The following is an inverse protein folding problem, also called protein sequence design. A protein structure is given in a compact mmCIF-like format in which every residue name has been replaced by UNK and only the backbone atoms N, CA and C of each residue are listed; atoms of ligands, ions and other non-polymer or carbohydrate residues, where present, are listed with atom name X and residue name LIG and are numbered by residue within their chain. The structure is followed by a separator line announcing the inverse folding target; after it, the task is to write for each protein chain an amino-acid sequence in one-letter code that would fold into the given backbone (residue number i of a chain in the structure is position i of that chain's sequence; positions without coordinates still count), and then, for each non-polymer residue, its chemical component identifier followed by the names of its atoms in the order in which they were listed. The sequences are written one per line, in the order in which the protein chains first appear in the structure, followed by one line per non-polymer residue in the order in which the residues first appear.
data_IF_353358261610
#
_entry.id   IF_353358261610
#
_cell.length_a   1.000
_cell.length_b   1.000
_cell.length_c   1.000
_cell.angle_alpha   90.00
_cell.angle_beta   90.00
_cell.angle_gamma   90.00
#
_symmetry.space_group_name_H-M   'P 1'
#
loop_
_entity.id
_entity.type
_entity.pdbx_description
1 polymer ?
#
# COMPACT_ATOMS: atom_id res chain seq x y z
N UNK A 1 24.83 -1.32 -3.84
CA UNK A 1 24.38 0.20 -4.85
C UNK A 1 25.16 1.47 -4.10
N UNK A 2 25.97 1.95 -4.39
CA UNK A 2 27.06 2.95 -3.68
C UNK A 2 26.88 4.44 -3.77
N UNK A 3 25.06 4.88 -3.23
CA UNK A 3 24.85 6.03 -3.41
C UNK A 3 25.19 6.79 -1.77
N UNK A 4 25.27 6.47 -0.89
CA UNK A 4 25.14 6.98 0.89
C UNK A 4 26.75 7.06 1.14
N UNK A 5 27.98 7.01 0.15
CA UNK A 5 29.07 6.84 1.08
C UNK A 5 29.84 8.53 0.45
N UNK A 6 29.43 9.07 -0.76
CA UNK A 6 30.06 10.83 -1.12
C UNK A 6 29.17 11.52 -1.20
N UNK A 7 27.93 11.51 -1.07
CA UNK A 7 26.80 12.64 -0.94
C UNK A 7 26.83 13.68 0.71
N UNK A 8 27.36 14.59 0.41
CA UNK A 8 26.74 15.70 2.13
C UNK A 8 25.81 15.29 2.15
N UNK A 9 25.02 15.13 2.95
CA UNK A 9 23.46 15.23 3.13
C UNK A 9 22.66 16.46 3.17
N UNK A 10 22.63 17.34 1.82
CA UNK A 10 21.44 18.16 1.65
C UNK A 10 20.67 18.79 2.51
N UNK A 11 20.68 19.23 3.20
CA UNK A 11 19.76 20.09 4.11
C UNK A 11 18.50 20.24 3.15
N UNK A 12 18.59 20.90 2.45
CA UNK A 12 17.60 21.18 1.29
C UNK A 12 18.10 20.27 0.16
N UNK A 13 17.04 19.33 -0.03
CA UNK A 13 16.97 18.60 -1.02
C UNK A 13 15.91 19.58 -2.39
N UNK A 14 16.48 19.23 -3.92
CA UNK A 14 16.19 20.18 -4.78
C UNK A 14 14.24 19.25 -5.22
N UNK A 15 13.75 20.18 -6.20
CA UNK A 15 12.39 19.69 -6.21
C UNK A 15 12.23 18.26 -6.89
N UNK A 16 13.26 18.28 -7.95
CA UNK A 16 13.72 17.22 -8.64
C UNK A 16 14.30 15.54 -8.18
N UNK A 17 14.83 16.21 -7.02
CA UNK A 17 15.63 15.18 -5.56
C UNK A 17 13.91 14.53 -4.74
N UNK A 18 13.32 15.51 -4.47
CA UNK A 18 12.11 15.28 -3.71
C UNK A 18 11.02 14.35 -4.51
N UNK A 19 11.21 14.83 -5.98
CA UNK A 19 9.99 13.87 -6.88
C UNK A 19 10.69 12.72 -6.97
N UNK A 20 11.76 12.61 -6.62
CA UNK A 20 12.41 11.11 -7.32
C UNK A 20 12.13 10.52 -5.87
N UNK A 21 12.41 11.02 -4.79
CA UNK A 21 12.18 10.03 -3.26
C UNK A 21 10.28 9.77 -3.19
N UNK A 22 9.85 10.88 -3.39
CA UNK A 22 8.08 10.24 -3.68
C UNK A 22 7.97 9.24 -4.67
N UNK A 23 8.50 9.59 -5.71
CA UNK A 23 8.48 8.19 -6.66
C UNK A 23 9.19 6.73 -5.72
N UNK A 24 10.21 6.88 -5.27
CA UNK A 24 10.97 5.56 -4.47
C UNK A 24 9.94 5.18 -3.85
N UNK A 25 9.68 5.80 -3.06
CA UNK A 25 8.72 5.79 -1.47
C UNK A 25 7.47 4.99 -2.19
N UNK A 26 6.84 5.84 -2.72
CA UNK A 26 5.09 5.17 -3.20
C UNK A 26 5.27 3.69 -3.96
N UNK A 27 6.41 3.69 -4.82
CA UNK A 27 6.93 2.58 -5.54
C UNK A 27 7.17 1.37 -4.52
N UNK A 28 8.06 1.45 -3.50
CA UNK A 28 8.47 0.66 -2.56
C UNK A 28 7.91 0.22 -1.68
N UNK A 29 7.07 1.14 -1.14
CA UNK A 29 6.11 0.73 -0.37
C UNK A 29 4.56 -0.12 -1.05
N UNK A 30 4.27 0.09 -2.26
CA UNK A 30 3.41 -0.61 -2.78
C UNK A 30 3.46 -1.91 -3.19
N UNK A 31 5.04 -2.25 -3.55
CA UNK A 31 5.97 -2.93 -4.20
C UNK A 31 6.11 -4.18 -2.42
N UNK A 32 6.10 -3.93 -1.63
CA UNK A 32 6.40 -4.57 -0.25
C UNK A 32 5.37 -5.18 0.48
N UNK A 33 3.98 -4.24 -0.09
CA UNK A 33 2.87 -4.33 0.23
C UNK A 33 2.36 -6.17 -0.13
N UNK A 34 2.86 -6.66 -1.57
CA UNK A 34 2.56 -7.36 -2.14
C UNK A 34 3.41 -8.18 -2.91
N UNK A 35 4.37 -8.06 -1.98
CA UNK A 35 5.89 -9.13 -2.23
C UNK A 35 5.69 -10.35 -0.92
N UNK A 36 5.22 -11.44 -1.44
CA UNK A 36 5.54 -12.58 -0.33
C UNK A 36 7.20 -13.07 -0.61
N UNK A 37 7.52 -12.69 0.60
CA UNK A 37 9.08 -13.32 0.97
C UNK A 37 8.84 -15.24 0.95
N UNK A 38 9.92 -15.51 0.77
CA UNK A 38 9.75 -16.82 0.70
C UNK A 38 10.33 -17.38 1.75
N UNK A 39 9.96 -18.51 2.54
CA UNK A 39 10.54 -18.49 4.22
C UNK A 39 11.92 -19.18 4.05
N UNK A 40 12.06 -19.42 3.14
CA UNK A 40 13.77 -19.68 3.04
C UNK A 40 15.06 -18.47 3.29
N UNK A 41 14.36 -17.45 2.90
CA UNK A 41 15.16 -16.33 2.86
C UNK A 41 14.70 -15.08 4.17
N UNK A 42 13.96 -15.60 4.98
CA UNK A 42 13.76 -14.67 5.97
C UNK A 42 15.03 -15.12 7.08
N UNK A 43 15.97 -14.52 6.61
CA UNK A 43 17.12 -14.94 7.64
C UNK A 43 16.66 -14.49 9.56
N UNK A 44 17.57 -14.62 10.26
CA UNK A 44 17.33 -14.99 12.09
C UNK A 44 17.48 -14.12 12.53
N UNK A 45 17.45 -12.50 11.85
CA UNK A 45 17.47 -11.22 12.98
C UNK A 45 16.44 -10.92 13.92
N UNK A 46 16.67 -10.73 15.27
CA UNK A 46 16.02 -10.39 16.55
C UNK A 46 14.96 -9.24 15.92
N UNK A 47 13.45 -9.72 15.92
CA UNK A 47 12.67 -8.34 15.77
C UNK A 47 12.74 -7.29 16.73
N UNK A 48 13.57 -7.41 17.56
CA UNK A 48 13.63 -6.50 19.40
C UNK A 48 13.77 -5.35 18.73
N UNK A 49 14.44 -4.75 17.70
CA UNK A 49 14.63 -3.56 17.43
C UNK A 49 13.65 -2.60 16.85
N UNK A 50 13.61 -1.51 18.00
CA UNK A 50 12.64 -0.48 18.10
C UNK A 50 12.24 0.14 16.64
N UNK A 51 11.46 -0.44 16.01
CA UNK A 51 11.01 0.34 14.61
C UNK A 51 10.10 1.40 14.98
N UNK A 52 9.55 1.68 16.49
CA UNK A 52 8.72 2.69 17.02
C UNK A 52 8.64 3.78 16.39
N UNK A 53 10.02 4.75 15.99
CA UNK A 53 10.00 5.64 15.29
C UNK A 53 9.96 6.12 13.73
N UNK A 54 9.75 4.96 13.00
CA UNK A 54 9.94 4.82 11.59
C UNK A 54 8.53 4.82 10.94
N UNK A 55 8.33 6.04 9.99
CA UNK A 55 7.33 6.27 9.74
C UNK A 55 6.55 5.39 8.10
N UNK A 56 7.81 4.87 7.89
CA UNK A 56 7.92 3.85 6.50
C UNK A 56 9.00 2.32 7.12
N UNK A 57 8.33 1.94 8.53
CA UNK A 57 9.10 0.41 8.43
C UNK A 57 9.11 -0.66 7.52
N UNK A 58 8.02 -0.76 6.54
CA UNK A 58 8.50 -1.78 5.02
C UNK A 58 9.68 -1.59 4.44
N UNK A 59 10.02 -0.28 4.45
CA UNK A 59 11.10 -0.30 3.54
C UNK A 59 12.64 -0.84 4.13
N UNK A 60 12.69 -1.41 5.39
CA UNK A 60 13.99 -2.26 6.02
C UNK A 60 13.13 -3.35 5.81
N UNK A 61 12.10 -3.99 5.46
CA UNK A 61 11.50 -5.82 5.40
C UNK A 61 12.73 -6.46 4.50
N UNK A 62 13.05 -6.06 3.32
CA UNK A 62 13.51 -6.67 2.46
C UNK A 62 15.09 -6.73 2.81
N UNK A 63 15.58 -5.40 3.53
CA UNK A 63 17.46 -5.59 3.93
C UNK A 63 17.41 -6.68 5.26
N UNK A 64 16.00 -6.79 6.07
CA UNK A 64 15.94 -7.85 7.24
C UNK A 64 15.96 -9.00 6.54
N UNK A 65 15.27 -9.59 5.82
CA UNK A 65 15.15 -10.53 4.92
C UNK A 65 15.78 -11.09 4.86
N UNK A 66 17.06 -10.17 3.99
CA UNK A 66 18.16 -11.04 3.65
C UNK A 66 19.83 -11.01 4.25
N UNK A 67 19.14 -10.47 5.69
CA UNK A 67 20.08 -10.26 6.59
C UNK A 67 21.16 -9.03 6.57
N UNK A 68 20.73 -8.26 5.50
CA UNK A 68 21.75 -6.97 5.42
C UNK A 68 21.01 -5.72 5.73
N UNK A 69 20.91 -5.34 7.30
CA UNK A 69 20.38 -4.31 7.10
C UNK A 69 21.15 -2.97 7.13
N UNK A 70 20.42 -2.29 6.50
CA UNK A 70 21.19 -0.86 5.92
C UNK A 70 20.89 0.02 7.26
N UNK A 71 20.37 -0.20 8.13
CA UNK A 71 20.29 0.81 9.02
C UNK A 71 21.75 0.70 10.34
N UNK A 72 21.23 -1.24 10.28
CA UNK A 72 22.67 -1.54 11.39
C UNK A 72 23.50 -1.40 10.84
N UNK A 73 24.09 -1.51 9.66
CA UNK A 73 25.45 -1.76 8.86
C UNK A 73 25.44 -0.44 8.25
N UNK A 74 24.59 0.84 8.45
CA UNK A 74 25.68 2.33 7.80
C UNK A 74 25.05 3.43 8.87
N UNK A 75 24.29 2.88 10.31
CA UNK A 75 24.01 3.72 11.64
C UNK A 75 23.43 5.03 11.04
N UNK A 76 22.82 5.16 9.89
CA UNK A 76 22.13 6.09 9.13
C UNK A 76 20.90 6.08 8.97
N UNK A 77 19.69 6.31 9.75
CA UNK A 77 18.58 5.79 9.86
C UNK A 77 17.94 5.99 7.98
N UNK A 78 17.91 5.04 7.52
CA UNK A 78 17.77 5.19 6.07
C UNK A 78 16.62 6.12 5.25
N UNK A 79 15.46 5.95 6.39
CA UNK A 79 14.38 6.85 6.25
C UNK A 79 14.61 8.71 6.39
N UNK A 80 15.62 9.25 7.37
CA UNK A 80 16.64 10.05 7.27
C UNK A 80 16.71 10.45 6.16
N UNK A 81 17.56 9.79 5.64
CA UNK A 81 18.40 9.69 4.78
C UNK A 81 18.24 10.05 3.38
N UNK A 82 16.57 9.47 2.95
CA UNK A 82 16.19 9.78 2.16
C UNK A 82 14.91 11.03 2.11
N UNK A 83 14.10 10.82 3.34
CA UNK A 83 13.33 11.69 3.39
C UNK A 83 13.49 13.22 4.86
N UNK A 84 14.74 13.25 4.89
CA UNK A 84 15.54 13.75 5.93
C UNK A 84 14.47 14.35 6.79
N UNK A 85 14.46 15.30 7.98
CA UNK A 85 13.43 15.61 9.02
C UNK A 85 11.99 15.56 8.16
N UNK A 86 11.58 14.49 8.54
CA UNK A 86 9.92 14.56 8.06
C UNK A 86 8.90 15.04 8.94
N UNK A 87 8.79 16.00 9.71
CA UNK A 87 7.89 16.94 10.66
C UNK A 87 8.01 18.42 9.65
N UNK A 88 8.16 18.38 8.48
CA UNK A 88 8.40 19.43 7.66
C UNK A 88 6.37 19.40 6.85
N UNK A 89 5.65 20.12 7.45
CA UNK A 89 4.46 19.97 6.86
C UNK A 89 4.14 20.30 5.33
N UNK A 90 5.24 21.38 4.63
CA UNK A 90 5.41 21.35 3.26
C UNK A 90 6.05 20.36 2.09
N UNK A 91 6.34 19.24 3.36
CA UNK A 91 6.67 17.89 2.49
C UNK A 91 5.40 16.83 1.97
N UNK A 92 5.00 16.68 3.40
CA UNK A 92 3.35 16.14 3.23
C UNK A 92 2.66 16.49 2.28
N UNK A 93 2.81 17.87 1.56
CA UNK A 93 1.81 18.71 0.95
C UNK A 93 2.26 18.39 -0.88
N UNK A 94 3.74 17.78 -0.78
CA UNK A 94 4.49 17.72 -1.88
C UNK A 94 3.93 16.21 -2.55
N UNK A 95 4.09 15.58 -1.09
CA UNK A 95 3.42 14.02 -2.02
C UNK A 95 2.24 14.14 -2.31
N UNK A 96 0.90 14.59 -1.71
CA UNK A 96 -0.26 14.91 -2.14
C UNK A 96 -0.58 15.88 -3.73
N UNK A 97 0.36 16.53 -3.68
CA UNK A 97 0.64 17.07 -5.10
C UNK A 97 0.94 16.17 -6.20
N UNK A 98 1.42 15.66 -6.11
CA UNK A 98 2.16 14.34 -7.04
C UNK A 98 1.33 13.25 -7.23
N UNK A 99 1.21 12.39 -6.16
CA UNK A 99 -0.08 11.20 -6.69
C UNK A 99 -1.89 11.23 -6.09
N UNK A 100 -1.95 12.94 -5.52
CA UNK A 100 -3.26 13.13 -5.35
C UNK A 100 -3.94 11.68 -3.73
N UNK A 101 -2.73 11.76 -3.32
CA UNK A 101 -3.11 10.78 -1.99
C UNK A 101 -1.93 11.50 -0.92
N UNK A 102 -2.73 11.64 0.05
CA UNK A 102 -2.28 12.00 1.46
C UNK A 102 -0.78 11.01 1.29
N UNK A 103 0.48 11.12 2.53
CA UNK A 103 1.55 10.43 2.51
C UNK A 103 1.26 9.47 3.55
N UNK A 104 0.52 9.94 4.48
CA UNK A 104 -0.46 9.55 6.19
C UNK A 104 -0.71 8.19 5.72
N UNK A 105 -1.63 7.34 4.41
CA UNK A 105 -2.00 6.59 4.07
C UNK A 105 -1.15 5.62 3.36
N UNK A 106 0.15 6.19 2.88
CA UNK A 106 1.25 5.09 2.71
C UNK A 106 1.98 4.74 3.61
N UNK A 107 1.92 5.56 4.65
CA UNK A 107 2.89 5.19 5.94
C UNK A 107 1.88 4.30 6.83
N UNK A 108 0.48 4.64 6.40
CA UNK A 108 -0.13 3.34 7.51
C UNK A 108 -0.10 2.13 6.50
N UNK A 109 -0.11 1.70 5.10
CA UNK A 109 0.26 0.52 4.36
C UNK A 109 1.54 -0.05 4.89
N UNK A 110 2.40 0.75 4.78
CA UNK A 110 4.02 0.46 5.42
C UNK A 110 4.01 -0.14 6.64
N UNK A 111 3.80 0.35 7.88
CA UNK A 111 3.11 -0.32 8.96
C UNK A 111 2.45 -1.05 8.98
N UNK A 112 1.44 -1.53 8.28
CA UNK A 112 0.36 -2.88 8.45
C UNK A 112 1.32 -3.94 7.38
N UNK A 113 1.87 -3.47 6.80
CA UNK A 113 2.86 -4.50 6.00
C UNK A 113 4.10 -5.39 6.41
N UNK A 114 4.58 -4.08 7.55
CA UNK A 114 5.58 -4.64 8.11
C UNK A 114 4.80 -5.46 9.60
N UNK A 115 3.77 -5.08 10.32
CA UNK A 115 3.49 -6.03 11.31
C UNK A 115 2.97 -7.32 10.49
N UNK A 116 2.66 -7.42 9.12
CA UNK A 116 1.78 -8.57 9.10
C UNK A 116 3.08 -9.40 8.44
N UNK A 117 4.01 -8.89 7.94
CA UNK A 117 5.54 -9.55 7.89
C UNK A 117 6.48 -10.07 8.91
N UNK A 118 6.31 -9.55 10.13
CA UNK A 118 6.49 -9.91 11.32
C UNK A 118 5.87 -10.88 12.12
N UNK A 119 4.48 -10.64 12.23
CA UNK A 119 3.50 -11.65 12.41
C UNK A 119 4.02 -13.04 11.45
N UNK A 120 4.09 -12.91 10.65
CA UNK A 120 4.22 -14.18 9.53
C UNK A 120 5.66 -15.11 9.74
N UNK A 121 6.70 -14.12 10.07
CA UNK A 121 7.67 -15.05 10.47
C UNK A 121 7.87 -15.28 11.97
N UNK A 122 7.58 -14.85 12.43
CA UNK A 122 6.90 -15.36 14.23
C UNK A 122 6.37 -16.33 13.88
N UNK A 123 4.86 -17.04 13.59
CA UNK A 123 4.48 -18.24 13.08
C UNK A 123 4.90 -18.89 12.53
N UNK A 124 5.40 -18.72 11.46
CA UNK A 124 6.72 -19.31 10.94
C UNK A 124 7.49 -20.32 11.71
N UNK A 125 8.73 -19.49 12.36
CA UNK A 125 8.98 -19.71 13.37
C UNK A 125 9.02 -20.12 14.73
N UNK A 126 8.07 -19.93 14.75
CA UNK A 126 7.21 -20.56 16.16
C UNK A 126 5.92 -21.00 16.29
N UNK A 127 5.43 -22.32 15.42
CA UNK A 127 4.12 -22.85 15.26
C UNK A 127 3.27 -22.07 16.59
N UNK A 128 3.91 -22.43 17.90
CA UNK A 128 3.00 -22.50 19.03
C UNK A 128 3.15 -20.80 19.35
N UNK A 129 3.63 -20.11 18.64
CA UNK A 129 3.10 -18.77 18.93
C UNK A 129 1.94 -18.10 19.30
N UNK A 130 1.76 -17.76 20.09
CA UNK A 130 0.64 -16.72 20.23
C UNK A 130 1.11 -15.34 20.97
N UNK A 131 0.23 -14.53 20.07
CA UNK A 131 0.30 -12.71 20.05
C UNK A 131 0.88 -12.55 21.88
N UNK A 132 2.51 -11.85 21.56
CA UNK A 132 2.87 -11.43 22.65
C UNK A 132 2.22 -9.81 23.19
N UNK A 133 1.76 -9.35 24.30
CA UNK A 133 1.27 -8.22 24.29
C UNK A 133 1.52 -6.98 23.77
N UNK A 134 2.64 -7.35 23.40
CA UNK A 134 3.49 -5.85 22.88
C UNK A 134 2.96 -6.25 21.43
N UNK A 135 2.91 -7.30 20.49
CA UNK A 135 2.74 -7.58 19.38
C UNK A 135 1.24 -7.09 19.53
N UNK A 136 0.08 -7.58 20.63
CA UNK A 136 -1.21 -7.44 20.34
C UNK A 136 -1.58 -5.62 20.49
N UNK A 137 -0.30 -4.56 21.32
CA UNK A 137 -0.80 -3.20 21.50
C UNK A 137 -0.84 -2.94 20.19
N UNK A 138 1.11 -3.31 19.72
CA UNK A 138 0.88 -2.76 18.22
C UNK A 138 -0.07 -2.92 17.19
N UNK A 139 -0.55 -4.09 17.27
CA UNK A 139 -1.78 -3.65 16.21
C UNK A 139 -3.19 -3.30 16.41
N UNK A 140 -3.17 -3.09 17.56
CA UNK A 140 -4.80 -2.39 18.38
C UNK A 140 -4.11 -0.59 18.00
N UNK A 141 -2.52 -0.42 18.72
CA UNK A 141 -2.72 1.24 17.90
C UNK A 141 -2.79 1.38 16.58
N UNK A 142 -2.37 0.29 15.34
CA UNK A 142 -2.17 0.33 14.29
C UNK A 142 -4.00 0.43 13.43
N UNK A 143 -4.60 -0.34 14.40
CA UNK A 143 -5.96 -0.41 13.94
C UNK A 143 -6.83 0.53 14.18
N UNK A 144 -6.46 1.21 15.32
CA UNK A 144 -7.21 2.70 15.75
C UNK A 144 -7.26 3.64 14.73
N UNK A 145 -5.92 3.88 14.56
CA UNK A 145 -5.19 5.03 13.58
C UNK A 145 -5.60 4.67 12.46
N UNK A 146 -5.93 3.42 11.68
CA UNK A 146 -6.56 3.43 10.39
C UNK A 146 -7.66 3.33 10.12
N UNK A 147 -8.55 2.90 11.08
CA UNK A 147 -10.10 3.42 11.36
C UNK A 147 -10.18 4.93 11.73
N UNK A 148 -9.82 5.84 12.45
CA UNK A 148 -9.94 6.73 12.77
C UNK A 148 -9.04 8.03 11.80
N UNK A 149 -8.61 7.61 10.94
CA UNK A 149 -8.31 8.09 9.78
C UNK A 149 -9.22 8.76 9.13
N UNK A 150 -8.85 10.25 8.72
CA UNK A 150 -9.24 11.22 7.70
C UNK A 150 -8.73 12.01 6.92
N UNK A 151 -9.01 12.37 5.74
CA UNK A 151 -8.25 13.36 4.92
C UNK A 151 -8.66 14.95 5.98
N UNK A 152 -8.76 15.19 6.57
CA UNK A 152 -8.53 16.93 7.31
C UNK A 152 -7.98 17.80 6.64
N UNK A 153 -6.92 17.42 6.00
CA UNK A 153 -6.06 18.51 5.17
C UNK A 153 -6.63 18.69 3.67
N UNK A 154 -7.85 18.28 3.57
CA UNK A 154 -8.16 18.41 1.60
C UNK A 154 -8.70 20.08 2.11
N UNK A 155 -9.24 20.67 3.16
CA UNK A 155 -9.77 22.02 3.28
C UNK A 155 -8.91 23.23 3.39
N UNK A 156 -7.53 23.13 3.14
CA UNK A 156 -7.13 24.36 3.00
C UNK A 156 -6.94 24.77 1.93
N UNK A 157 -7.36 25.91 1.77
CA UNK A 157 -7.58 26.43 0.63
C UNK A 157 -6.05 27.13 0.05
N UNK A 158 -5.37 26.55 -0.43
CA UNK A 158 -4.44 26.61 -1.76
C UNK A 158 -4.81 27.65 -2.40
N UNK A 159 -4.98 28.71 -2.97
CA UNK A 159 -4.74 29.65 -4.01
C UNK A 159 -4.23 29.42 -4.95
N UNK A 160 -5.36 28.68 -5.60
CA UNK A 160 -5.00 28.25 -7.09
C UNK A 160 -5.62 29.35 -8.30
N UNK A 161 -4.85 29.51 -9.31
CA UNK A 161 -4.84 30.50 -10.49
C UNK A 161 -6.15 30.08 -10.98
N UNK A 162 -6.59 28.87 -11.29
CA UNK A 162 -7.85 28.29 -11.33
C UNK A 162 -8.82 27.87 -10.35
N UNK A 163 -9.79 28.24 -9.69
CA UNK A 163 -10.28 27.31 -8.76
C UNK A 163 -11.09 26.52 -9.27
N UNK A 164 -11.70 26.53 -10.14
CA UNK A 164 -12.39 25.38 -10.90
C UNK A 164 -11.86 23.95 -11.58
N UNK A 165 -10.38 24.42 -11.29
CA UNK A 165 -9.94 23.28 -12.00
C UNK A 165 -9.33 22.53 -10.54
N UNK A 166 -8.97 23.00 -9.37
CA UNK A 166 -8.86 23.01 -8.07
C UNK A 166 -10.09 22.08 -7.85
N UNK A 167 -10.99 22.56 -7.82
CA UNK A 167 -12.13 21.67 -7.36
C UNK A 167 -12.29 20.48 -8.06
N UNK A 168 -12.18 20.40 -9.37
CA UNK A 168 -12.59 19.31 -9.94
C UNK A 168 -11.60 18.26 -9.23
N UNK A 169 -10.07 18.72 -9.20
CA UNK A 169 -9.26 18.22 -8.64
C UNK A 169 -9.72 17.55 -7.58
N UNK A 170 -9.89 18.28 -6.78
CA UNK A 170 -10.01 17.62 -4.86
C UNK A 170 -11.67 16.90 -4.94
N UNK A 171 -12.35 16.95 -5.93
CA UNK A 171 -13.54 16.15 -5.89
C UNK A 171 -12.72 14.73 -6.62
N UNK A 172 -12.46 15.05 -7.78
CA UNK A 172 -11.65 13.44 -8.47
C UNK A 172 -10.97 12.91 -7.01
N UNK A 173 -10.31 13.38 -6.64
CA UNK A 173 -8.82 13.02 -5.47
C UNK A 173 -9.47 12.51 -4.23
N UNK A 174 -10.59 12.88 -3.82
CA UNK A 174 -11.69 12.54 -2.79
C UNK A 174 -12.03 11.19 -2.95
N UNK A 175 -12.74 11.10 -4.07
CA UNK A 175 -13.07 9.38 -4.13
C UNK A 175 -11.76 8.37 -4.23
N UNK A 176 -10.35 8.81 -4.99
CA UNK A 176 -9.27 7.86 -5.17
C UNK A 176 -8.82 7.95 -3.61
N UNK A 177 -8.96 8.66 -2.70
CA UNK A 177 -8.28 9.32 -1.68
C UNK A 177 -9.16 7.93 -0.72
N UNK A 178 -10.17 8.17 -0.72
CA UNK A 178 -11.48 6.95 -0.41
C UNK A 178 -11.45 5.59 -0.52
N UNK A 179 -11.09 5.37 -1.85
CA UNK A 179 -10.87 4.15 -2.35
C UNK A 179 -9.37 3.40 -1.63
N UNK A 180 -8.84 4.18 -1.30
CA UNK A 180 -7.27 3.96 -0.83
C UNK A 180 -7.27 3.17 0.37
N UNK A 181 -8.16 4.06 1.35
CA UNK A 181 -8.47 4.13 2.35
C UNK A 181 -9.01 2.75 2.41
N UNK A 182 -10.39 2.33 2.26
CA UNK A 182 -11.05 1.74 2.21
C UNK A 182 -9.91 -0.15 1.78
N UNK A 183 -9.43 -0.06 0.77
CA UNK A 183 -8.32 -0.89 0.14
C UNK A 183 -7.41 -0.99 1.57
N UNK A 184 -6.91 0.23 2.41
CA UNK A 184 -5.87 -0.20 3.34
C UNK A 184 -6.82 -0.81 4.55
N UNK A 185 -8.32 -0.59 4.51
CA UNK A 185 -8.85 -1.30 5.57
C UNK A 185 -8.53 -3.05 5.46
N UNK A 186 -8.66 -3.46 4.63
CA UNK A 186 -8.88 -4.74 3.49
C UNK A 186 -7.52 -5.30 4.17
N UNK A 187 -6.93 -4.52 3.42
CA UNK A 187 -5.66 -5.05 3.74
C UNK A 187 -5.23 -5.51 5.44
N UNK A 188 -5.37 -4.28 5.92
CA UNK A 188 -4.94 -4.66 7.50
C UNK A 188 -5.96 -5.57 7.82
N UNK A 189 -6.95 -5.90 7.92
CA UNK A 189 -7.69 -6.80 8.50
C UNK A 189 -7.72 -8.49 7.67
N UNK A 190 -6.90 -8.43 6.66
CA UNK A 190 -6.58 -9.78 6.02
C UNK A 190 -4.93 -9.99 5.67
N UNK A 191 -4.19 -8.91 6.25
CA UNK A 191 -2.93 -9.48 6.46
C UNK A 191 -2.18 -9.59 8.07
N UNK A 192 -3.29 -8.86 8.56
CA UNK A 192 -2.47 -9.19 10.45
C UNK A 192 -3.56 -9.62 10.94
N UNK A 193 -4.67 -9.21 10.99
CA UNK A 193 -6.17 -9.69 11.50
C UNK A 193 -6.29 -11.26 11.30
N UNK A 194 -6.29 -10.78 9.54
CA UNK A 194 -6.59 -12.48 9.53
C UNK A 194 -8.33 -12.77 9.55
N UNK A 195 -9.00 -11.80 9.09
CA UNK A 195 -10.61 -11.70 9.35
C UNK A 195 -11.29 -12.22 8.41
N UNK A 196 -12.46 -13.06 8.14
CA UNK A 196 -13.08 -13.48 6.91
C UNK A 196 -13.34 -12.42 6.29
N UNK A 197 -13.27 -12.63 4.51
CA UNK A 197 -13.60 -12.06 3.48
C UNK A 197 -15.23 -11.51 3.79
N UNK A 198 -16.24 -12.47 4.49
CA UNK A 198 -17.38 -12.06 4.58
C UNK A 198 -17.38 -10.47 5.66
N UNK A 199 -16.69 -10.07 6.35
CA UNK A 199 -16.54 -9.27 7.32
C UNK A 199 -16.67 -7.85 6.49
N UNK A 200 -15.92 -8.01 5.12
CA UNK A 200 -14.96 -6.80 4.49
C UNK A 200 -15.56 -6.83 3.40
N UNK A 201 -17.07 -7.33 3.16
CA UNK A 201 -17.79 -6.73 1.81
C UNK A 201 -17.99 -5.45 1.76
N UNK A 202 -19.10 -4.92 2.80
CA UNK A 202 -18.89 -3.25 2.78
C UNK A 202 -17.79 -2.63 2.45
N UNK A 203 -16.65 -2.77 2.61
CA UNK A 203 -15.40 -1.85 2.20
C UNK A 203 -14.90 -2.22 1.23
N UNK A 204 -14.92 -3.64 0.59
CA UNK A 204 -14.77 -4.44 -0.98
C UNK A 204 -15.76 -3.27 -2.05
N UNK A 205 -17.18 -3.01 -1.79
CA UNK A 205 -18.02 -2.51 -2.42
C UNK A 205 -17.77 -0.61 -2.63
N UNK A 206 -17.47 -0.57 -1.03
CA UNK A 206 -17.05 1.10 -1.14
C UNK A 206 -15.76 1.36 -2.12
N UNK A 207 -14.99 0.39 -2.05
CA UNK A 207 -14.17 0.69 -2.35
C UNK A 207 -13.81 0.55 -3.87
N UNK A 208 -14.60 -0.26 -4.60
CA UNK A 208 -15.20 -0.39 -6.22
C UNK A 208 -15.99 1.08 -6.48
N UNK A 209 -17.27 1.46 -5.66
CA UNK A 209 -17.68 2.10 -6.07
C UNK A 209 -17.11 4.04 -6.16
N UNK A 210 -16.04 4.22 -5.34
CA UNK A 210 -14.98 4.97 -5.48
C UNK A 210 -14.28 4.88 -6.34
N UNK A 211 -13.79 3.63 -6.94
CA UNK A 211 -12.99 3.67 -7.95
C UNK A 211 -13.74 4.06 -9.11
N UNK A 212 -14.97 3.23 -9.65
CA UNK A 212 -15.67 3.94 -10.59
C UNK A 212 -16.31 5.32 -10.60
N UNK A 213 -16.64 5.94 -9.77
CA UNK A 213 -16.78 8.05 -9.52
C UNK A 213 -15.93 8.58 -9.84
N UNK A 214 -14.23 8.25 -9.45
CA UNK A 214 -13.14 8.44 -9.23
C UNK A 214 -13.03 8.96 -11.30
N UNK A 215 -12.74 7.79 -11.67
CA UNK A 215 -13.10 7.38 -13.32
C UNK A 215 -14.05 8.10 -14.26
N UNK A 216 -15.16 8.43 -13.72
CA UNK A 216 -16.23 9.09 -14.23
C UNK A 216 -16.27 10.45 -14.18
N UNK A 217 -15.82 11.29 -12.81
CA UNK A 217 -15.21 12.36 -12.72
C UNK A 217 -13.97 12.82 -13.41
N UNK A 218 -13.18 11.70 -13.56
CA UNK A 218 -12.04 11.93 -15.07
C UNK A 218 -12.48 12.22 -16.09
N UNK A 219 -13.37 11.62 -16.54
CA UNK A 219 -14.28 11.25 -18.01
C UNK A 219 -14.59 12.70 -17.88
N UNK A 220 -15.40 13.24 -16.96
CA UNK A 220 -16.50 14.42 -17.27
C UNK A 220 -15.37 15.95 -17.23
N UNK A 221 -13.66 15.61 -16.77
CA UNK A 221 -13.01 17.16 -16.79
C UNK A 221 -11.88 16.11 -18.00
N UNK A 222 -11.94 15.61 -19.00
CA UNK A 222 -11.06 14.93 -19.59
C UNK A 222 -9.62 14.77 -19.22
N UNK A 223 -9.63 14.53 -18.15
CA UNK A 223 -8.08 14.48 -17.53
C UNK A 223 -7.71 12.91 -17.56
N UNK A 224 -6.99 12.52 -18.48
CA UNK A 224 -5.63 11.44 -18.38
C UNK A 224 -4.98 11.32 -16.88
N UNK A 225 -5.41 10.68 -16.29
CA UNK A 225 -4.50 9.80 -15.10
C UNK A 225 -4.48 8.54 -14.93
N UNK A 226 -3.20 7.80 -15.55
CA UNK A 226 -3.28 6.62 -15.35
C UNK A 226 -3.81 6.06 -13.49
N UNK A 227 -4.99 5.12 -13.19
CA UNK A 227 -5.21 4.87 -11.98
C UNK A 227 -4.40 4.46 -11.29
N UNK A 228 -4.75 3.62 -10.04
CA UNK A 228 -3.16 2.84 -9.02
C UNK A 228 -4.08 1.49 -8.88
N UNK A 229 -3.30 0.80 -9.64
CA UNK A 229 -3.80 -0.71 -9.50
C UNK A 229 -4.00 -0.88 -8.28
N UNK A 230 -3.06 -1.47 -7.41
CA UNK A 230 -3.30 -1.43 -5.83
C UNK A 230 -4.94 -1.48 -5.12
N UNK A 231 -5.91 -0.52 -5.14
CA UNK A 231 -6.75 -0.53 -4.64
C UNK A 231 -8.12 -1.37 -4.96
N UNK A 232 -7.89 -1.36 -6.20
CA UNK A 232 -8.46 -2.40 -6.87
C UNK A 232 -8.61 -4.02 -7.13
N UNK A 233 -7.39 -4.04 -6.77
CA UNK A 233 -6.52 -5.42 -6.72
C UNK A 233 -7.18 -6.25 -5.20
N UNK A 234 -6.04 -5.19 -4.15
CA UNK A 234 -6.46 -5.48 -2.64
C UNK A 234 -8.27 -5.88 -2.50
N UNK A 235 -9.07 -4.71 -2.81
CA UNK A 235 -10.53 -5.63 -2.76
C UNK A 235 -10.79 -6.03 -3.47
N UNK A 236 -10.47 -5.78 -4.70
CA UNK A 236 -10.90 -7.23 -5.54
C UNK A 236 -10.62 -8.49 -5.49
N UNK A 237 -9.51 -8.79 -4.45
CA UNK A 237 -8.92 -10.06 -3.95
C UNK A 237 -9.67 -11.07 -2.94
N UNK A 238 -10.92 -9.84 -2.12
CA UNK A 238 -11.58 -10.21 -0.83
C UNK A 238 -13.23 -10.30 -1.38
N UNK A 239 -13.37 -9.91 -3.34
CA UNK A 239 -14.56 -9.86 -3.42
C UNK A 239 -15.08 -11.34 -3.55
N UNK A 240 -16.55 -11.80 -3.13
CA UNK A 240 -17.08 -12.79 -2.69
C UNK A 240 -18.32 -13.18 -3.68
N UNK A 241 -18.87 -12.28 -4.04
CA UNK A 241 -20.34 -12.14 -4.79
C UNK A 241 -19.56 -11.72 -6.24
N UNK A 242 -20.33 -13.12 -7.44
CA UNK A 242 -19.61 -13.50 -8.28
C UNK A 242 -20.43 -11.98 -9.69
N UNK A 243 -21.14 -10.93 -9.22
CA UNK A 243 -21.86 -9.89 -9.54
C UNK A 243 -20.18 -8.75 -9.17
N UNK A 244 -19.75 -8.93 -8.19
CA UNK A 244 -18.92 -8.11 -7.30
C UNK A 244 -17.26 -8.26 -8.06
N UNK A 245 -16.94 -9.62 -8.21
CA UNK A 245 -15.81 -10.21 -9.35
C UNK A 245 -15.68 -9.56 -10.52
N UNK A 246 -17.00 -9.50 -11.17
CA UNK A 246 -17.52 -9.54 -12.75
C UNK A 246 -17.17 -8.18 -12.50
N UNK A 247 -17.26 -6.83 -12.04
CA UNK A 247 -17.50 -5.71 -11.81
C UNK A 247 -15.73 -4.74 -11.56
N UNK A 248 -15.62 -5.97 -10.51
CA UNK A 248 -13.96 -5.67 -10.21
C UNK A 248 -13.10 -5.58 -11.89
N UNK A 249 -13.24 -7.17 -12.06
CA UNK A 249 -12.26 -7.43 -13.37
C UNK A 249 -12.84 -6.81 -14.48
N UNK A 250 -13.83 -6.14 -15.20
CA UNK A 250 -14.00 -5.23 -15.81
C UNK A 250 -13.52 -3.94 -15.83
N UNK A 251 -13.65 -3.61 -14.68
CA UNK A 251 -12.70 -2.04 -14.31
C UNK A 251 -11.39 -2.23 -14.08
N UNK A 252 -10.79 -3.00 -13.58
CA UNK A 252 -9.25 -3.64 -14.13
C UNK A 252 -8.92 -3.80 -15.57
N UNK A 253 -9.75 -4.17 -16.75
CA UNK A 253 -9.39 -4.52 -17.95
C UNK A 253 -10.23 -3.23 -18.31
N UNK A 254 -10.59 -2.32 -18.29
CA UNK A 254 -11.03 -0.81 -18.58
C UNK A 254 -10.02 0.07 -18.83
N UNK A 255 -8.95 0.00 -17.13
CA UNK A 255 -8.43 1.01 -17.17
C UNK A 255 -6.93 0.25 -17.90
N UNK A 256 -6.54 -1.21 -17.92
CA UNK A 256 -5.56 -1.21 -18.92
C UNK A 256 -5.52 -1.01 -20.17
N UNK A 257 -7.16 -1.15 -20.77
CA UNK A 257 -7.27 -0.84 -22.27
C UNK A 257 -6.93 0.62 -22.32
N UNK A 258 -7.10 1.76 -21.50
CA UNK A 258 -7.10 2.95 -20.97
C UNK A 258 -5.73 4.10 -21.30
N UNK A 259 -5.18 3.00 -20.05
CA UNK A 259 -3.72 3.41 -19.75
C UNK A 259 -2.40 2.82 -20.44
N UNK A 260 -3.18 1.83 -20.90
CA UNK A 260 -1.97 0.74 -22.35
C UNK A 260 -0.88 0.07 -20.74
N UNK A 261 -1.18 0.24 -19.63
CA UNK A 261 -0.75 -0.40 -18.44
C UNK A 261 -0.33 -1.57 -18.11
N UNK A 262 0.30 -2.49 -19.05
CA UNK A 262 0.16 -4.08 -18.47
C UNK A 262 0.08 -4.65 -16.91
N UNK A 263 0.14 -3.68 -16.29
CA UNK A 263 -0.23 -4.08 -14.34
C UNK A 263 -1.49 -4.45 -13.92
N UNK A 264 -2.29 -3.39 -14.54
CA UNK A 264 -3.77 -3.87 -14.65
C UNK A 264 -4.36 -5.16 -14.87
N UNK A 265 -3.51 -5.38 -16.41
CA UNK A 265 -3.90 -6.78 -16.82
C UNK A 265 -4.10 -7.45 -16.20
N UNK A 266 -2.49 -7.77 -15.50
CA UNK A 266 -2.22 -8.71 -14.96
C UNK A 266 -2.96 -8.92 -13.61
N UNK A 267 -3.00 -7.70 -12.90
CA UNK A 267 -3.45 -7.85 -11.89
C UNK A 267 -5.36 -8.60 -11.96
N UNK A 268 -5.90 -8.21 -13.35
CA UNK A 268 -7.08 -8.48 -13.27
C UNK A 268 -7.11 -10.45 -13.76
N UNK A 269 -5.96 -10.45 -14.41
CA UNK A 269 -5.88 -12.26 -14.39
C UNK A 269 -5.60 -12.71 -13.16
N UNK A 270 -4.84 -12.44 -12.46
CA UNK A 270 -4.28 -12.66 -10.95
C UNK A 270 -5.66 -12.73 -10.01
N UNK A 271 -6.63 -11.83 -10.57
CA UNK A 271 -7.64 -12.07 -9.20
C UNK A 271 -8.55 -13.24 -10.10
N UNK A 272 -8.76 -12.89 -11.45
CA UNK A 272 -9.64 -14.22 -11.99
C UNK A 272 -8.74 -15.91 -11.71
N UNK A 273 -7.57 -15.62 -11.82
CA UNK A 273 -6.98 -17.15 -11.29
C UNK A 273 -7.58 -17.44 -9.61
N UNK A 274 -7.28 -16.67 -8.67
CA UNK A 274 -7.61 -16.41 -7.55
C UNK A 274 -9.30 -17.11 -7.36
N UNK A 275 -10.46 -16.62 -7.51
CA UNK A 275 -11.30 -16.62 -7.73
C UNK A 275 -11.46 -17.90 -8.43
N UNK A 276 -11.46 -18.43 -9.31
CA UNK A 276 -11.08 -19.86 -9.93
C UNK A 276 -10.42 -20.97 -9.02
N UNK A 277 -9.63 -20.62 -8.01
CA UNK A 277 -8.67 -21.74 -7.34
C UNK A 277 -9.70 -21.81 -6.33
N UNK A 278 -10.37 -20.98 -5.25
CA UNK A 278 -11.07 -20.66 -4.56
C UNK A 278 -12.84 -21.52 -4.86
N UNK A 279 -12.65 -21.62 -6.22
CA UNK A 279 -13.60 -23.01 -6.50
C UNK A 279 -13.24 -24.46 -6.44
N UNK A 280 -11.95 -24.48 -6.75
CA UNK A 280 -11.87 -25.90 -6.95
C UNK A 280 -11.46 -26.65 -5.48
N UNK A 281 -11.61 -27.81 -5.23
CA UNK A 281 -11.93 -28.63 -3.74
C UNK A 281 -10.91 -27.97 -3.03
N UNK A 282 -11.22 -27.49 -1.85
CA UNK A 282 -9.73 -27.29 -0.65
C UNK A 282 -9.72 -25.97 -1.25
N UNK A 283 -10.19 -25.43 -1.77
CA UNK A 283 -9.79 -23.87 -2.48
C UNK A 283 -10.49 -22.65 -1.77
N UNK A 284 -11.35 -22.80 -1.10
CA UNK A 284 -11.98 -22.16 0.07
C UNK A 284 -11.50 -20.83 0.93
N UNK A 285 -10.28 -21.35 1.55
CA UNK A 285 -9.79 -20.61 2.29
C UNK A 285 -8.28 -20.12 1.60
N UNK A 286 -8.20 -20.17 0.15
CA UNK A 286 -7.24 -19.42 -0.43
C UNK A 286 -7.16 -18.20 -0.52
N UNK A 287 -5.57 -17.50 -0.16
CA UNK A 287 -5.25 -16.34 0.06
C UNK A 287 -4.70 -15.53 -1.34
N UNK A 288 -4.84 -14.23 -1.81
CA UNK A 288 -4.08 -13.87 -2.91
C UNK A 288 -2.46 -14.28 -2.43
N UNK A 289 -2.33 -13.86 -1.34
CA UNK A 289 -0.72 -13.98 -0.57
C UNK A 289 -0.14 -15.36 -1.27
N UNK A 290 -1.21 -16.55 -0.83
CA UNK A 290 -0.60 -18.03 -1.27
C UNK A 290 -0.58 -18.09 -2.43
N UNK A 291 -1.72 -17.73 -3.50
CA UNK A 291 -1.50 -17.80 -4.86
C UNK A 291 0.13 -16.93 -5.39
N UNK A 292 0.12 -15.67 -4.95
CA UNK A 292 1.50 -15.21 -5.09
C UNK A 292 2.79 -15.80 -4.94
N UNK A 293 2.51 -16.41 -3.73
CA UNK A 293 3.81 -17.41 -3.47
C UNK A 293 3.92 -18.61 -3.97
N UNK A 294 2.59 -19.28 -4.30
CA UNK A 294 2.63 -20.92 -4.93
C UNK A 294 3.23 -20.66 -6.44
N UNK A 295 3.05 -19.11 -7.22
CA UNK A 295 3.14 -19.12 -8.40
C UNK A 295 4.33 -18.13 -8.50
N UNK A 296 4.97 -18.04 -8.18
CA UNK A 296 6.29 -17.09 -7.37
C UNK A 296 5.81 -15.72 -8.55
N UNK A 297 4.69 -14.73 -8.14
CA UNK A 297 4.37 -13.89 -8.68
C UNK A 297 4.66 -12.87 -8.19
N UNK A 298 5.31 -11.34 -9.26
CA UNK A 298 5.59 -10.11 -8.62
C UNK A 298 4.95 -9.69 -9.33
N UNK A 299 4.00 -9.20 -8.18
CA UNK A 299 2.85 -8.16 -8.12
C UNK A 299 3.24 -6.62 -8.60
N UNK A 300 3.53 -6.29 -9.38
CA UNK A 300 3.82 -4.26 -9.29
C UNK A 300 2.73 -3.80 -9.39
N UNK A 301 1.62 -2.96 -8.48
CA UNK A 301 0.42 -2.41 -8.18
C UNK A 301 0.64 -1.02 -8.21
N UNK A 302 1.74 -0.31 -8.31
CA UNK A 302 2.24 0.70 -8.68
C UNK A 302 1.21 1.33 -10.22
#
# INVERSE_FOLDING_TARGET
MFIGFRGASKANKSKKVKLLHSIYLFLRVIEESTYMYPSEKQLLTSPYLPTENMRFPSLRTHSMCLGRDLDESTGMDFEFGLFGELDNPKRSGFFKDIYGLPQELISLISRATFLANEITMLRSRYPEFSTTSDLGNRCAELETEICAWSDEGATGDAESDDPVAAFANRAIMAHLTEAFHCATIIFFYRRVRQLNPLLLQPWVEKTLANLQEFEQEQRRFSLINCGIVWPGFIAGAEALDLGLQARFHKHLRDCAKLSGMRNFELAANTLQDLWRARQGEGGENMTWMDLVRDRQLSLVLT
#
